data_IF_212759233797
#
_entry.id   IF_212759233797
#
_cell.length_a   1.000
_cell.length_b   1.000
_cell.length_c   1.000
_cell.angle_alpha   90.00
_cell.angle_beta   90.00
_cell.angle_gamma   90.00
#
_symmetry.space_group_name_H-M   'P 1'
#
loop_
_entity.id
_entity.type
_entity.pdbx_description
1 polymer ?
#
# COMPACT_ATOMS: atom_id res chain seq x y z
N UNK A 1 -10.66 -6.31 -17.08
CA UNK A 1 -9.56 -5.07 -16.91
C UNK A 1 -8.38 -5.72 -16.11
N UNK A 2 -7.35 -6.30 -15.78
CA UNK A 2 -6.72 -6.69 -14.50
C UNK A 2 -6.46 -5.46 -13.55
N UNK A 3 -6.57 -4.25 -14.24
CA UNK A 3 -6.14 -2.90 -13.54
C UNK A 3 -7.07 -2.09 -13.75
N UNK A 4 -7.49 -1.26 -11.98
CA UNK A 4 -8.23 -0.53 -12.62
C UNK A 4 -8.03 0.75 -12.58
N UNK A 5 -8.81 1.82 -13.65
CA UNK A 5 -8.10 3.25 -14.54
C UNK A 5 -7.48 3.83 -13.44
N UNK A 6 -8.04 3.97 -12.59
CA UNK A 6 -7.73 4.88 -11.74
C UNK A 6 -5.97 4.89 -11.15
N UNK A 7 -5.82 3.50 -11.34
CA UNK A 7 -4.22 3.06 -10.67
C UNK A 7 -3.67 2.89 -12.15
N UNK A 8 -4.20 2.41 -13.73
CA UNK A 8 -3.77 2.88 -14.45
C UNK A 8 -3.22 4.21 -14.72
N UNK A 9 -3.96 5.14 -14.62
CA UNK A 9 -3.54 6.79 -14.94
C UNK A 9 -2.30 7.33 -14.43
N UNK A 10 -2.31 6.55 -12.81
CA UNK A 10 -1.02 6.86 -11.85
C UNK A 10 0.35 6.34 -12.63
N UNK A 11 0.37 5.02 -13.30
CA UNK A 11 1.61 4.84 -13.78
C UNK A 11 2.06 5.75 -15.18
N UNK A 12 3.16 5.91 -14.92
CA UNK A 12 4.54 6.64 -15.52
C UNK A 12 5.44 5.41 -16.53
N UNK A 13 5.10 5.21 -17.61
CA UNK A 13 5.94 4.85 -18.51
C UNK A 13 6.85 5.71 -19.52
N UNK A 14 8.60 5.39 -19.01
CA UNK A 14 9.32 6.44 -18.77
C UNK A 14 10.19 5.57 -20.01
N UNK A 15 10.57 6.39 -21.40
CA UNK A 15 11.45 6.19 -22.21
C UNK A 15 12.79 6.13 -21.34
N UNK A 16 13.01 7.61 -20.91
CA UNK A 16 14.60 8.06 -20.60
C UNK A 16 14.08 8.55 -19.19
N UNK A 17 15.55 8.55 -18.90
CA UNK A 17 15.84 8.21 -17.33
C UNK A 17 15.80 10.14 -16.81
N UNK A 18 16.30 11.02 -17.79
CA UNK A 18 15.96 12.96 -17.42
C UNK A 18 14.20 13.02 -17.30
N UNK A 19 13.09 12.19 -17.64
CA UNK A 19 11.83 12.44 -16.99
C UNK A 19 12.35 12.17 -15.68
N UNK A 20 13.05 11.24 -15.20
CA UNK A 20 12.94 10.50 -13.06
C UNK A 20 13.61 11.97 -12.83
N UNK A 21 14.63 12.62 -13.10
CA UNK A 21 15.05 13.70 -12.51
C UNK A 21 14.48 14.64 -11.87
N UNK A 22 13.31 15.05 -12.85
CA UNK A 22 12.49 15.97 -13.16
C UNK A 22 10.78 15.76 -11.62
N UNK A 23 10.98 14.59 -11.84
CA UNK A 23 9.95 14.41 -10.83
C UNK A 23 10.36 13.82 -9.55
N UNK A 24 11.59 13.76 -9.13
CA UNK A 24 12.19 13.30 -8.02
C UNK A 24 13.67 14.38 -7.68
N UNK A 25 13.41 14.56 -6.24
CA UNK A 25 15.12 15.60 -5.79
C UNK A 25 16.08 15.01 -6.20
N UNK A 26 17.09 15.63 -6.59
CA UNK A 26 18.53 15.00 -7.07
C UNK A 26 18.80 14.36 -5.82
N UNK A 27 18.80 14.87 -4.78
CA UNK A 27 19.47 14.27 -3.63
C UNK A 27 18.74 12.91 -3.10
N UNK A 28 17.81 13.06 -3.20
CA UNK A 28 16.96 11.30 -3.49
C UNK A 28 17.36 10.46 -4.54
N UNK A 29 17.30 10.96 -5.32
CA UNK A 29 17.90 9.73 -6.50
C UNK A 29 18.92 9.27 -6.85
N UNK A 30 18.75 7.64 -6.67
CA UNK A 30 20.18 7.27 -6.52
C UNK A 30 21.31 7.94 -7.46
N UNK A 31 22.63 7.62 -7.19
CA UNK A 31 23.46 7.94 -8.01
C UNK A 31 23.43 6.61 -8.85
N UNK A 32 22.72 5.80 -9.37
CA UNK A 32 22.34 4.26 -10.31
C UNK A 32 21.67 5.12 -11.42
N UNK A 33 21.29 5.80 -11.24
CA UNK A 33 19.98 7.10 -11.97
C UNK A 33 20.60 8.50 -12.23
N UNK A 34 21.96 8.86 -12.31
CA UNK A 34 22.00 9.88 -12.18
C UNK A 34 21.71 10.98 -10.94
N UNK A 35 21.25 10.68 -10.23
CA UNK A 35 21.52 11.97 -8.76
C UNK A 35 22.60 11.91 -8.23
N UNK A 36 22.13 12.20 -6.17
CA UNK A 36 23.07 12.24 -5.73
C UNK A 36 23.35 11.57 -4.09
N UNK A 37 21.61 10.90 -4.96
CA UNK A 37 21.68 9.90 -3.21
C UNK A 37 22.36 8.33 -3.23
N UNK A 38 21.53 7.61 -1.67
CA UNK A 38 22.26 6.76 -1.96
C UNK A 38 22.06 5.95 -2.88
N UNK A 39 23.39 5.14 -2.96
CA UNK A 39 23.25 4.20 -4.56
C UNK A 39 21.98 2.88 -3.84
N UNK A 40 21.79 1.83 -5.15
CA UNK A 40 20.84 0.93 -5.03
C UNK A 40 21.36 0.11 -4.35
N UNK A 41 22.51 -0.54 -4.42
CA UNK A 41 23.11 -1.83 -3.68
C UNK A 41 22.88 -1.45 -2.07
N UNK A 42 23.28 0.03 -1.93
CA UNK A 42 23.62 0.35 -0.14
C UNK A 42 22.03 0.38 0.50
N UNK A 43 21.15 0.87 -0.94
CA UNK A 43 19.96 0.75 -0.22
C UNK A 43 19.29 -0.30 0.10
N UNK A 44 19.83 -1.42 -0.80
CA UNK A 44 19.09 -2.63 -0.32
C UNK A 44 20.24 -3.41 0.52
N UNK A 45 20.71 -2.94 0.71
CA UNK A 45 21.81 -3.78 2.29
C UNK A 45 21.00 -2.86 3.72
N UNK A 46 20.46 -1.48 3.38
CA UNK A 46 20.09 -0.80 4.51
C UNK A 46 18.04 -1.06 4.47
N UNK A 47 17.57 -1.82 3.60
CA UNK A 47 16.26 -2.12 4.00
C UNK A 47 15.81 -3.86 4.35
N UNK A 48 17.27 -5.01 3.66
CA UNK A 48 17.33 -6.08 4.10
C UNK A 48 17.92 -5.97 5.73
N UNK A 49 18.61 -5.16 6.35
CA UNK A 49 18.83 -4.74 7.95
C UNK A 49 17.45 -4.63 8.52
N UNK A 50 16.88 -3.66 8.21
CA UNK A 50 15.49 -3.33 8.46
C UNK A 50 14.64 -4.25 8.43
N UNK A 51 14.59 -5.01 7.46
CA UNK A 51 13.50 -6.17 7.76
C UNK A 51 14.12 -7.51 8.25
N UNK A 52 15.59 -7.70 8.76
CA UNK A 52 16.19 -7.97 9.70
C UNK A 52 15.84 -7.98 11.13
N UNK A 53 15.34 -6.65 11.22
CA UNK A 53 15.20 -5.95 12.61
C UNK A 53 14.08 -5.95 13.32
N UNK A 54 12.88 -5.67 12.46
CA UNK A 54 11.78 -6.56 12.33
C UNK A 54 11.01 -7.70 12.41
N UNK A 55 11.35 -8.64 11.96
CA UNK A 55 11.00 -10.14 12.08
C UNK A 55 10.38 -10.45 12.82
N UNK A 56 10.47 -10.34 13.92
CA UNK A 56 9.50 -10.52 15.01
C UNK A 56 7.86 -9.95 15.02
N UNK A 57 8.24 -8.61 14.34
CA UNK A 57 6.76 -8.06 14.06
C UNK A 57 6.02 -8.98 12.97
N UNK A 58 7.10 -9.36 11.76
CA UNK A 58 6.39 -10.11 10.41
C UNK A 58 5.62 -11.41 11.22
N UNK A 59 6.63 -12.02 11.85
CA UNK A 59 6.01 -13.31 12.67
C UNK A 59 4.82 -13.15 13.26
N UNK A 60 4.88 -11.81 13.87
CA UNK A 60 3.44 -11.62 15.01
C UNK A 60 2.45 -11.28 14.09
N UNK A 61 2.49 -10.41 12.84
CA UNK A 61 1.47 -10.00 11.85
C UNK A 61 1.06 -11.43 11.35
N UNK A 62 1.69 -12.34 10.88
CA UNK A 62 1.19 -13.70 10.30
C UNK A 62 0.37 -14.79 11.20
N UNK A 63 0.58 -14.28 12.35
CA UNK A 63 -0.51 -15.25 13.82
C UNK A 63 -1.79 -14.51 13.90
N UNK A 64 -2.14 -13.33 13.23
CA UNK A 64 -3.55 -12.35 13.20
C UNK A 64 -4.10 -13.00 12.47
N UNK A 65 -4.72 -13.89 12.78
CA UNK A 65 -6.29 -14.53 11.95
C UNK A 65 -7.44 -13.83 12.70
N UNK A 66 -8.13 -13.46 12.13
CA UNK A 66 -9.92 -12.93 12.09
C UNK A 66 -10.55 -14.24 12.25
N UNK A 67 -10.40 -14.50 13.81
CA UNK A 67 -11.35 -15.38 14.33
C UNK A 67 -13.21 -15.13 13.72
N UNK A 68 -12.95 -15.89 12.59
CA UNK A 68 -14.28 -15.59 11.93
C UNK A 68 -15.89 -16.04 12.79
N UNK A 69 -15.64 -17.14 13.88
CA UNK A 69 -16.54 -17.44 15.21
C UNK A 69 -17.27 -16.61 15.66
N UNK A 70 -15.84 -15.33 15.59
CA UNK A 70 -16.31 -14.27 16.88
C UNK A 70 -16.18 -12.89 15.95
N UNK A 71 -16.99 -12.93 14.61
CA UNK A 71 -17.47 -12.58 13.79
C UNK A 71 -18.92 -12.40 14.27
N UNK A 72 -19.95 -10.94 14.82
CA UNK A 72 -21.13 -11.59 15.07
C UNK A 72 -22.24 -11.43 14.07
N UNK A 73 -23.33 -11.87 14.15
CA UNK A 73 -23.88 -12.85 13.34
C UNK A 73 -24.69 -11.48 12.71
N UNK A 74 -25.15 -11.24 11.64
CA UNK A 74 -25.84 -9.72 11.08
C UNK A 74 -27.37 -10.19 11.89
N UNK A 75 -27.64 -8.87 12.65
CA UNK A 75 -28.73 -8.59 13.23
C UNK A 75 -30.55 -8.66 12.51
N UNK A 76 -31.43 -9.27 12.75
CA UNK A 76 -32.10 -9.38 11.78
C UNK A 76 -33.00 -7.92 11.58
N UNK A 77 -32.67 -7.22 12.31
CA UNK A 77 -33.53 -5.94 12.41
C UNK A 77 -32.17 -4.85 12.19
N UNK A 78 -30.92 -5.34 11.43
CA UNK A 78 -29.49 -4.27 11.18
C UNK A 78 -30.38 -3.34 10.25
N UNK A 79 -31.32 -3.23 9.40
CA UNK A 79 -31.73 -2.27 8.74
C UNK A 79 -32.48 -0.97 9.25
N UNK A 80 -33.02 -1.99 10.53
CA UNK A 80 -33.73 -0.43 11.15
C UNK A 80 -32.68 0.09 12.09
N UNK A 81 -31.47 -0.39 12.73
CA UNK A 81 -31.17 -0.12 14.31
C UNK A 81 -29.38 0.29 13.64
N UNK A 82 -29.35 -0.14 12.31
CA UNK A 82 -27.74 0.86 11.76
C UNK A 82 -26.61 0.03 12.44
N UNK A 83 -26.55 -0.72 13.16
CA UNK A 83 -25.19 -1.21 13.95
C UNK A 83 -24.32 -2.15 13.26
N UNK A 84 -24.83 -2.55 11.70
CA UNK A 84 -23.64 -3.10 10.66
C UNK A 84 -22.65 -1.98 9.77
N UNK A 85 -23.27 -0.81 10.19
CA UNK A 85 -22.62 0.52 8.98
C UNK A 85 -23.90 1.06 8.79
N UNK A 86 -23.46 2.52 9.07
CA UNK A 86 -24.05 3.45 8.24
C UNK A 86 -24.16 3.72 6.66
N UNK A 87 -23.89 3.11 5.86
CA UNK A 87 -23.95 3.41 4.91
C UNK A 87 -25.42 3.70 4.27
N UNK A 88 -25.78 5.24 4.07
CA UNK A 88 -27.03 5.33 3.56
C UNK A 88 -27.45 4.71 2.27
N UNK A 89 -28.32 3.70 2.24
CA UNK A 89 -28.85 3.41 1.17
C UNK A 89 -29.62 4.48 -0.07
N UNK A 90 -29.00 5.18 -0.91
CA UNK A 90 -29.89 5.84 -1.47
C UNK A 90 -30.61 5.20 -2.40
N UNK A 91 -31.70 4.93 -2.27
CA UNK A 91 -33.04 4.78 -3.43
C UNK A 91 -32.83 5.96 -4.40
N UNK A 92 -32.36 5.97 -5.64
CA UNK A 92 -32.33 6.51 -6.46
C UNK A 92 -33.30 5.85 -7.58
N UNK A 93 -34.38 6.60 -7.76
CA UNK A 93 -35.65 6.26 -8.88
C UNK A 93 -35.53 6.45 -9.74
#
# INVERSE_FOLDING_TARGET
MVIKPKLFERMHILSDDTTIKEKFPEDLLPVDFGGKGISLEKLQEMMVAEYQQHLSFFDDLEKFKVDENLRPANLENDEMLGFYGNFKKMNAD
#
